data_IF_454067810562
#
_entry.id   IF_454067810562
#
_cell.length_a   1.000
_cell.length_b   1.000
_cell.length_c   1.000
_cell.angle_alpha   90.00
_cell.angle_beta   90.00
_cell.angle_gamma   90.00
#
_symmetry.space_group_name_H-M   'P 1'
#
loop_
_entity.id
_entity.type
_entity.pdbx_description
1 polymer ?
#
# COMPACT_ATOMS: atom_id res chain seq x y z
N UNK A 1 -22.06 -15.87 -20.85
CA UNK A 1 -22.67 -14.63 -20.41
C UNK A 1 -20.72 -14.46 -20.06
N UNK A 2 -20.26 -13.03 -21.32
CA UNK A 2 -19.09 -12.88 -20.75
C UNK A 2 -19.41 -11.63 -19.57
N UNK A 3 -19.46 -12.15 -18.51
CA UNK A 3 -18.85 -11.03 -17.45
C UNK A 3 -17.28 -10.38 -17.80
N UNK A 4 -17.42 -9.43 -18.76
CA UNK A 4 -16.27 -8.73 -18.86
C UNK A 4 -16.16 -7.26 -17.90
N UNK A 5 -16.04 -7.92 -16.64
CA UNK A 5 -15.31 -7.36 -15.69
C UNK A 5 -14.40 -6.25 -16.41
N UNK A 6 -14.98 -5.25 -16.39
CA UNK A 6 -13.86 -3.99 -16.82
C UNK A 6 -13.13 -4.05 -15.72
N UNK A 7 -11.65 -4.01 -15.95
CA UNK A 7 -10.29 -4.38 -15.49
C UNK A 7 -10.13 -3.24 -15.35
N UNK A 8 -10.71 -2.42 -14.41
CA UNK A 8 -10.08 -1.32 -14.17
C UNK A 8 -8.74 -0.96 -14.20
N UNK A 9 -7.73 -0.15 -14.74
CA UNK A 9 -6.68 -0.14 -14.65
C UNK A 9 -6.30 0.21 -13.29
N UNK A 10 -5.24 -0.42 -12.69
CA UNK A 10 -4.06 -0.02 -11.80
C UNK A 10 -4.16 1.51 -11.53
N UNK A 11 -3.57 1.94 -12.16
CA UNK A 11 -3.20 3.44 -11.83
C UNK A 11 -4.74 4.37 -11.83
N UNK A 12 -5.85 3.90 -12.31
CA UNK A 12 -7.27 4.33 -11.94
C UNK A 12 -7.74 4.19 -10.81
N UNK A 13 -7.46 2.86 -10.41
CA UNK A 13 -7.83 2.58 -8.78
C UNK A 13 -7.34 2.72 -7.88
N UNK A 14 -5.79 3.11 -7.86
CA UNK A 14 -4.68 4.30 -6.85
C UNK A 14 -5.10 5.27 -7.13
N UNK A 15 -5.61 6.08 -8.54
CA UNK A 15 -5.86 7.35 -8.23
C UNK A 15 -6.77 7.60 -7.19
N UNK A 16 -8.50 6.65 -7.44
CA UNK A 16 -9.44 7.15 -6.35
C UNK A 16 -8.87 6.65 -5.38
N UNK A 17 -8.15 5.43 -4.83
CA UNK A 17 -7.94 5.44 -3.20
C UNK A 17 -7.14 6.19 -2.53
N UNK A 18 -5.91 7.38 -3.78
CA UNK A 18 -5.36 8.81 -2.83
C UNK A 18 -6.24 9.72 -3.42
N UNK A 19 -7.47 9.95 -3.83
CA UNK A 19 -7.87 11.06 -3.78
C UNK A 19 -9.28 10.62 -2.18
N UNK A 20 -9.99 9.50 -2.32
CA UNK A 20 -10.06 9.35 -1.09
C UNK A 20 -9.51 9.60 0.07
N UNK A 21 -8.37 9.36 0.52
CA UNK A 21 -7.54 9.29 1.86
C UNK A 21 -7.08 10.86 1.80
N UNK A 22 -7.08 11.62 0.73
CA UNK A 22 -7.33 12.98 0.97
C UNK A 22 -7.84 13.44 1.39
N UNK A 23 -8.68 13.10 1.44
CA UNK A 23 -10.68 13.95 1.71
C UNK A 23 -10.64 12.88 3.34
N UNK A 24 -10.08 12.23 3.68
CA UNK A 24 -10.59 11.14 4.97
C UNK A 24 -11.53 10.13 4.76
N UNK A 25 -11.91 10.00 3.54
CA UNK A 25 -12.53 9.14 3.34
C UNK A 25 -12.09 7.83 3.16
N UNK A 26 -11.81 7.36 4.56
CA UNK A 26 -10.69 5.92 5.06
C UNK A 26 -11.54 4.97 4.06
N UNK A 27 -12.85 4.63 4.44
CA UNK A 27 -13.65 3.14 4.07
C UNK A 27 -13.21 2.71 2.30
N UNK A 28 -13.64 4.26 1.84
CA UNK A 28 -13.61 3.91 0.25
C UNK A 28 -11.96 3.93 -0.02
N UNK A 29 -10.29 4.85 0.57
CA UNK A 29 -9.51 4.61 0.31
C UNK A 29 -9.28 3.01 0.59
N UNK A 30 -9.59 2.27 1.62
CA UNK A 30 -9.32 0.80 1.85
C UNK A 30 -9.63 0.23 0.87
N UNK A 31 -11.17 0.41 0.64
CA UNK A 31 -11.65 -0.26 -0.59
C UNK A 31 -10.73 -1.02 -1.85
N UNK A 32 -10.64 0.82 -2.20
CA UNK A 32 -9.42 0.81 -3.60
C UNK A 32 -8.16 0.17 -3.27
N UNK A 33 -7.59 0.74 -2.27
CA UNK A 33 -6.23 0.10 -2.19
C UNK A 33 -6.14 -1.28 -1.69
N UNK A 34 -6.72 -1.78 -1.55
CA UNK A 34 -7.04 -3.39 -1.17
C UNK A 34 -7.40 -4.42 -2.16
N UNK A 35 -8.40 -3.28 -2.82
CA UNK A 35 -8.53 -4.02 -4.75
C UNK A 35 -7.47 -4.12 -5.43
N UNK A 36 -6.20 -3.54 -5.31
CA UNK A 36 -5.10 -3.13 -5.91
C UNK A 36 -3.94 -4.21 -5.32
N UNK A 37 -4.39 -4.30 -4.13
CA UNK A 37 -3.51 -5.41 -3.21
C UNK A 37 -3.83 -6.85 -4.02
N UNK A 38 -4.79 -7.35 -4.17
CA UNK A 38 -5.88 -7.98 -4.71
C UNK A 38 -5.28 -8.77 -6.03
N UNK A 39 -5.84 -7.32 -6.72
CA UNK A 39 -5.95 -7.75 -7.97
C UNK A 39 -4.57 -7.18 -9.14
N UNK A 40 -3.83 -6.79 -8.35
CA UNK A 40 -2.90 -6.01 -9.25
C UNK A 40 -1.11 -6.08 -8.01
N UNK A 41 -1.25 -7.05 -7.40
CA UNK A 41 -0.27 -7.71 -6.26
C UNK A 41 1.16 -7.27 -7.02
N UNK A 42 1.41 -6.82 -7.84
CA UNK A 42 2.72 -6.23 -8.64
C UNK A 42 2.54 -4.62 -8.63
N UNK A 43 1.63 -3.91 -8.36
CA UNK A 43 1.26 -2.27 -8.27
C UNK A 43 2.40 -2.23 -6.82
N UNK A 44 3.56 -1.90 -6.64
CA UNK A 44 4.11 -2.00 -5.52
C UNK A 44 3.85 -1.04 -4.64
N UNK A 45 3.53 0.52 -5.27
CA UNK A 45 3.31 1.95 -5.00
C UNK A 45 1.94 1.46 -3.76
N UNK A 46 1.07 0.61 -4.13
CA UNK A 46 -0.18 0.38 -3.06
C UNK A 46 0.11 0.15 -1.98
N UNK A 47 1.71 -0.86 -1.95
CA UNK A 47 1.46 -1.14 -0.61
C UNK A 47 2.50 -0.20 0.51
N UNK A 48 2.89 1.09 0.10
CA UNK A 48 3.04 1.95 0.58
C UNK A 48 2.03 2.64 1.25
N UNK A 49 1.26 2.91 0.43
CA UNK A 49 -0.11 4.09 0.75
C UNK A 49 -0.74 3.36 1.85
N UNK A 50 -1.05 1.86 1.16
CA UNK A 50 -2.34 0.93 2.02
C UNK A 50 -1.69 0.94 3.95
N UNK A 51 -0.32 0.68 3.93
CA UNK A 51 0.61 0.94 5.20
C UNK A 51 0.25 2.15 5.76
N UNK A 52 0.25 3.62 5.05
CA UNK A 52 0.42 4.35 5.66
C UNK A 52 -0.94 4.75 6.14
N UNK A 53 -2.08 4.49 5.03
CA UNK A 53 -3.48 4.70 5.72
C UNK A 53 -3.59 3.37 6.65
N UNK A 54 -3.40 2.39 6.81
CA UNK A 54 -3.55 1.70 8.34
C UNK A 54 -2.59 1.92 9.39
N UNK A 55 -1.42 2.91 9.76
CA UNK A 55 -1.09 3.85 10.07
C UNK A 55 -2.42 4.64 11.10
N UNK A 56 -2.49 5.68 10.24
CA UNK A 56 -3.23 6.75 10.33
C UNK A 56 -4.90 6.44 10.69
N UNK A 57 -5.18 5.05 10.75
CA UNK A 57 -6.39 4.52 11.64
C UNK A 57 -5.72 3.59 12.49
N UNK A 58 -4.78 3.90 12.96
CA UNK A 58 -4.45 3.00 14.26
C UNK A 58 -4.35 1.29 14.10
N UNK A 59 -4.20 0.58 13.06
CA UNK A 59 -3.86 -0.16 12.98
C UNK A 59 -2.46 -1.16 12.30
N UNK A 60 -1.56 -0.60 13.30
CA UNK A 60 -0.18 -1.20 13.17
C UNK A 60 0.51 -2.25 12.76
N UNK A 61 -0.29 -3.17 13.10
CA UNK A 61 0.13 -4.50 12.72
C UNK A 61 -0.32 -4.95 11.39
N UNK A 62 -1.34 -4.51 10.46
CA UNK A 62 -1.58 -4.27 9.37
C UNK A 62 -0.64 -3.74 8.73
N UNK A 63 -0.45 -2.40 9.12
CA UNK A 63 0.74 -1.69 8.18
C UNK A 63 1.88 -2.48 7.94
N UNK A 64 2.72 -3.23 9.70
CA UNK A 64 3.80 -3.57 8.95
C UNK A 64 3.92 -5.31 7.70
N UNK A 65 2.68 -5.37 8.18
CA UNK A 65 2.56 -6.82 7.43
C UNK A 65 2.41 -6.25 5.99
N UNK A 66 2.03 -4.89 5.75
CA UNK A 66 1.92 -4.54 4.43
C UNK A 66 3.13 -4.44 3.76
N UNK A 67 3.70 -3.42 4.58
CA UNK A 67 4.87 -2.85 4.17
C UNK A 67 6.08 -4.04 3.66
N UNK A 68 5.95 -5.49 4.30
CA UNK A 68 6.44 -6.49 4.22
C UNK A 68 6.63 -6.98 3.06
N UNK A 69 5.01 -7.40 3.09
CA UNK A 69 4.67 -7.77 1.20
C UNK A 69 4.82 -6.64 0.61
N UNK A 70 4.90 -5.60 0.47
CA UNK A 70 5.24 -4.42 -0.20
C UNK A 70 6.89 -4.86 -1.00
N UNK A 71 7.73 -5.03 0.24
CA UNK A 71 9.23 -5.14 0.17
C UNK A 71 9.52 -6.37 -0.85
N UNK A 72 8.36 -7.66 -0.79
CA UNK A 72 8.88 -8.86 -1.35
C UNK A 72 8.28 -8.75 -3.07
N UNK A 73 7.44 -7.94 -3.01
CA UNK A 73 6.88 -7.40 -4.12
C UNK A 73 7.78 -6.56 -5.02
N UNK A 74 8.13 -5.29 -4.70
CA UNK A 74 9.43 -4.68 -5.03
C UNK A 74 10.99 -5.18 -5.75
N UNK A 75 10.90 -6.45 -4.78
CA UNK A 75 12.45 -7.23 -4.90
C UNK A 75 11.98 -8.25 -6.17
N UNK A 76 10.67 -7.99 -6.32
CA UNK A 76 10.77 -9.62 -7.33
C UNK A 76 10.33 -8.56 -8.66
N UNK A 77 10.14 -7.44 -8.19
CA UNK A 77 10.44 -6.35 -9.48
C UNK A 77 11.46 -5.88 -9.95
N UNK A 78 12.68 -6.21 -8.91
CA UNK A 78 13.77 -5.24 -9.20
C UNK A 78 13.96 -3.63 -9.02
N UNK A 79 12.41 -3.24 -7.90
CA UNK A 79 12.14 -2.00 -7.99
C UNK A 79 13.56 -1.86 -7.15
N UNK A 80 14.17 -1.47 -6.78
CA UNK A 80 15.10 -0.60 -5.40
C UNK A 80 14.67 0.80 -4.88
N UNK A 81 13.85 1.03 -5.75
CA UNK A 81 13.59 2.76 -5.11
C UNK A 81 12.63 2.49 -4.44
N UNK A 82 10.97 1.69 -4.94
CA UNK A 82 10.17 1.56 -3.95
C UNK A 82 10.39 0.69 -2.96
N UNK A 83 11.77 -0.74 -2.63
CA UNK A 83 11.97 -1.17 -1.83
C UNK A 83 12.58 -0.41 -0.69
N UNK A 84 13.65 0.56 -1.13
CA UNK A 84 13.81 1.01 -0.20
C UNK A 84 12.70 2.08 0.48
N UNK A 85 11.60 3.06 0.35
CA UNK A 85 10.88 3.86 0.56
C UNK A 85 9.68 2.58 1.43
N UNK A 86 9.38 1.86 1.41
CA UNK A 86 8.75 0.25 2.08
C UNK A 86 9.55 0.14 3.32
N UNK A 87 10.98 0.17 3.12
CA UNK A 87 11.69 -0.29 4.27
C UNK A 87 11.44 0.58 4.96
N UNK A 88 11.96 1.80 4.89
CA UNK A 88 12.09 2.93 6.25
C UNK A 88 10.51 3.09 6.21
N UNK A 89 9.32 2.88 5.64
CA UNK A 89 8.26 3.38 6.52
C UNK A 89 8.33 1.55 7.38
N UNK A 90 8.47 0.41 7.02
CA UNK A 90 8.42 -0.35 7.57
C UNK A 90 9.17 -0.42 9.29
N UNK A 91 10.36 0.07 9.11
CA UNK A 91 11.61 0.38 10.60
C UNK A 91 10.61 1.36 11.08
N UNK A 92 9.83 2.86 10.61
CA UNK A 92 9.20 3.20 11.68
C UNK A 92 8.08 2.81 12.23
N UNK A 93 7.07 2.29 11.43
CA UNK A 93 6.02 1.28 12.03
C UNK A 93 6.49 0.32 12.83
N UNK A 94 7.40 -0.21 12.81
CA UNK A 94 8.13 -1.47 14.03
C UNK A 94 8.96 -0.69 14.49
N UNK A 95 8.77 0.42 14.80
CA UNK A 95 10.11 1.03 15.99
C UNK A 95 11.35 0.50 15.95
N UNK A 96 11.63 0.46 14.71
CA UNK A 96 13.59 -0.07 14.82
C UNK A 96 14.49 1.33 14.30
N UNK A 97 13.32 2.48 13.83
CA UNK A 97 14.20 3.72 13.65
C UNK A 97 14.48 3.92 15.31
N UNK A 98 15.63 3.32 15.58
CA UNK A 98 16.64 4.10 16.56
C UNK A 98 16.95 5.26 16.76
N UNK A 99 15.77 6.25 17.13
CA UNK A 99 16.24 7.98 17.44
C UNK A 99 17.36 7.32 18.04
N UNK A 100 19.04 7.98 17.52
CA UNK A 100 19.97 8.04 18.49
C UNK A 100 19.73 9.33 19.68
N UNK A 101 19.51 9.09 20.96
CA UNK A 101 19.31 9.80 21.92
C UNK A 101 20.75 10.78 22.00
#
# INVERSE_FOLDING_TARGET
GSQQSFRTAAPVLYALATEYNAVDDHEKAFEYYLKLASDHPDYVGTYYHLGKLYEKTGQADLAIATYQKGMISAKNKRDMHAFSELQGAYNSAAGLDYEDD
#
